data_IF_324046203385
#
_entry.id   IF_324046203385
#
_cell.length_a   1.000
_cell.length_b   1.000
_cell.length_c   1.000
_cell.angle_alpha   90.00
_cell.angle_beta   90.00
_cell.angle_gamma   90.00
#
_symmetry.space_group_name_H-M   'P 1'
#
loop_
_entity.id
_entity.type
_entity.pdbx_description
1 polymer ?
#
# COMPACT_ATOMS: atom_id res chain seq x y z
N UNK A 1 -12.91 -15.61 -23.08
CA UNK A 1 -13.82 -15.86 -21.62
C UNK A 1 -14.76 -16.98 -21.85
N UNK A 2 -14.28 -18.36 -22.74
CA UNK A 2 -14.74 -19.82 -22.28
C UNK A 2 -14.08 -20.34 -21.54
N UNK A 3 -13.43 -20.34 -21.05
CA UNK A 3 -12.62 -21.39 -19.67
C UNK A 3 -11.81 -20.96 -18.41
N UNK A 4 -13.23 -20.67 -17.65
CA UNK A 4 -13.15 -20.03 -16.49
C UNK A 4 -13.32 -21.68 -15.97
N UNK A 5 -12.34 -22.31 -15.27
CA UNK A 5 -12.23 -23.52 -15.12
C UNK A 5 -12.36 -23.50 -13.28
N UNK A 6 -12.36 -22.66 -12.88
CA UNK A 6 -12.41 -22.73 -11.17
C UNK A 6 -13.14 -21.57 -10.86
N UNK A 7 -14.24 -21.94 -9.82
CA UNK A 7 -15.09 -20.32 -9.23
C UNK A 7 -15.99 -20.35 -10.50
N UNK A 8 -17.79 -19.92 -10.35
CA UNK A 8 -19.03 -19.17 -10.91
C UNK A 8 -18.94 -17.75 -10.50
N UNK A 9 -19.03 -17.20 -12.38
CA UNK A 9 -18.85 -16.22 -12.47
C UNK A 9 -20.36 -15.49 -12.75
N UNK A 10 -20.88 -14.93 -12.69
CA UNK A 10 -21.72 -13.93 -13.42
C UNK A 10 -21.96 -12.98 -14.30
N UNK A 11 -22.47 -12.48 -15.20
CA UNK A 11 -22.51 -11.12 -15.83
C UNK A 11 -23.79 -10.68 -15.92
N UNK A 12 -24.53 -9.82 -15.61
CA UNK A 12 -25.34 -9.64 -16.07
C UNK A 12 -25.38 -8.11 -17.01
N UNK A 13 -25.69 -8.06 -17.63
CA UNK A 13 -26.03 -7.31 -18.99
C UNK A 13 -27.51 -6.94 -19.09
N UNK A 14 -28.09 -5.81 -19.71
CA UNK A 14 -29.43 -5.43 -20.47
C UNK A 14 -29.72 -6.71 -21.21
N UNK A 15 -29.28 -7.20 -21.91
CA UNK A 15 -28.92 -8.61 -22.88
C UNK A 15 -29.36 -9.25 -22.01
N UNK A 16 -29.10 -10.16 -21.36
CA UNK A 16 -29.14 -11.23 -20.58
C UNK A 16 -28.09 -10.96 -19.25
N UNK A 17 -28.22 -12.21 -19.23
CA UNK A 17 -27.12 -13.24 -17.77
C UNK A 17 -26.26 -14.51 -18.58
N UNK A 18 -25.36 -14.23 -18.26
CA UNK A 18 -24.03 -14.72 -19.19
C UNK A 18 -23.34 -15.28 -17.44
N UNK A 19 -23.49 -17.04 -17.61
CA UNK A 19 -22.78 -17.75 -16.71
C UNK A 19 -21.62 -18.09 -16.49
N UNK A 20 -20.51 -18.34 -15.59
CA UNK A 20 -19.61 -18.89 -16.26
C UNK A 20 -18.66 -19.86 -15.23
N UNK A 21 -18.26 -21.28 -14.92
CA UNK A 21 -18.62 -21.93 -16.15
C UNK A 21 -20.06 -21.97 -16.91
N UNK A 22 -20.41 -23.00 -17.67
CA UNK A 22 -21.67 -23.09 -18.56
C UNK A 22 -22.10 -24.84 -17.75
N UNK A 23 -21.29 -25.70 -17.10
CA UNK A 23 -21.59 -26.88 -16.74
C UNK A 23 -20.81 -27.28 -15.81
N UNK A 24 -20.63 -27.46 -14.73
CA UNK A 24 -20.19 -28.01 -13.66
C UNK A 24 -20.99 -27.66 -12.43
N UNK A 25 -20.93 -28.94 -11.32
CA UNK A 25 -21.47 -29.45 -10.46
C UNK A 25 -21.29 -28.13 -9.22
N UNK A 26 -22.37 -27.41 -8.67
CA UNK A 26 -22.31 -26.60 -7.29
C UNK A 26 -21.48 -27.53 -6.30
N UNK A 27 -20.21 -27.13 -6.34
CA UNK A 27 -19.32 -27.69 -4.94
C UNK A 27 -20.13 -26.46 -3.93
N UNK A 28 -20.39 -26.41 -2.80
CA UNK A 28 -20.62 -25.63 -2.10
C UNK A 28 -19.49 -24.91 -1.62
N UNK A 29 -18.48 -24.77 -1.72
CA UNK A 29 -17.19 -24.26 -1.62
C UNK A 29 -16.44 -23.46 -2.62
N UNK A 30 -17.23 -23.32 -3.71
CA UNK A 30 -16.50 -22.52 -4.96
C UNK A 30 -16.92 -20.71 -4.54
N UNK A 31 -16.06 -20.11 -5.22
CA UNK A 31 -16.24 -18.61 -4.57
C UNK A 31 -17.21 -18.50 -6.05
N UNK A 32 -18.04 -17.25 -5.72
CA UNK A 32 -19.15 -17.13 -6.60
C UNK A 32 -19.03 -14.95 -6.49
N UNK A 33 -18.71 -14.73 -7.82
CA UNK A 33 -19.06 -13.40 -7.54
C UNK A 33 -20.34 -12.45 -9.19
N UNK A 34 -20.87 -12.17 -8.49
CA UNK A 34 -21.91 -10.90 -9.98
C UNK A 34 -21.40 -9.72 -10.31
N UNK A 35 -21.19 -9.24 -11.43
CA UNK A 35 -20.62 -8.39 -12.01
C UNK A 35 -21.86 -7.77 -12.62
N UNK A 36 -22.35 -6.50 -12.43
CA UNK A 36 -23.42 -6.13 -13.35
C UNK A 36 -23.48 -4.61 -13.95
N UNK A 37 -23.55 -4.86 -15.47
CA UNK A 37 -23.17 -3.97 -16.36
C UNK A 37 -24.05 -2.34 -16.08
N UNK A 38 -23.84 -1.67 -15.85
CA UNK A 38 -24.63 -1.13 -16.28
C UNK A 38 -24.76 0.12 -17.66
N UNK A 39 -23.76 0.12 -17.64
CA UNK A 39 -23.62 1.09 -18.93
C UNK A 39 -22.46 0.13 -20.27
N UNK A 40 -22.99 0.22 -21.24
CA UNK A 40 -22.72 -0.65 -22.56
C UNK A 40 -21.17 -0.03 -22.58
N UNK A 41 -21.27 1.10 -22.13
CA UNK A 41 -19.18 2.07 -22.49
C UNK A 41 -18.26 1.38 -21.69
N UNK A 42 -18.72 0.16 -20.51
CA UNK A 42 -18.21 -0.75 -19.84
C UNK A 42 -17.14 -1.58 -21.08
N UNK A 43 -17.87 -1.92 -22.08
CA UNK A 43 -17.21 -2.66 -23.31
C UNK A 43 -16.15 -2.31 -23.87
N UNK A 44 -16.41 -0.84 -24.38
CA UNK A 44 -15.54 -0.17 -24.67
C UNK A 44 -14.45 0.30 -24.30
N UNK A 45 -14.30 0.89 -22.66
CA UNK A 45 -13.61 0.38 -21.84
C UNK A 45 -12.52 -1.01 -22.01
N UNK A 46 -13.54 -2.22 -21.39
CA UNK A 46 -12.94 -3.36 -21.44
C UNK A 46 -11.51 -3.73 -22.87
N UNK A 47 -12.51 -3.62 -23.74
CA UNK A 47 -11.55 -3.52 -24.97
C UNK A 47 -10.25 -2.82 -25.43
N UNK A 48 -10.92 -1.36 -25.08
CA UNK A 48 -9.75 -0.48 -25.25
C UNK A 48 -8.62 -0.30 -24.53
N UNK A 49 -8.79 -0.74 -23.26
CA UNK A 49 -7.82 -0.15 -22.38
C UNK A 49 -7.41 -1.44 -20.96
N UNK A 50 -8.21 -2.73 -21.42
CA UNK A 50 -8.22 -4.03 -20.69
C UNK A 50 -8.25 -3.79 -19.09
N UNK A 51 -7.70 -4.36 -18.20
CA UNK A 51 -7.73 -4.21 -16.49
C UNK A 51 -8.10 -2.74 -16.57
N UNK A 52 -7.32 -1.50 -16.87
CA UNK A 52 -7.09 -0.08 -16.66
C UNK A 52 -8.70 0.84 -16.96
N UNK A 53 -9.41 -0.49 -17.84
CA UNK A 53 -10.54 -0.11 -18.57
C UNK A 53 -12.06 -0.47 -17.51
N UNK A 54 -11.73 -1.93 -17.01
CA UNK A 54 -12.39 -2.32 -15.99
C UNK A 54 -12.51 -1.61 -14.49
N UNK A 55 -11.42 -0.89 -14.44
CA UNK A 55 -11.05 -0.24 -13.01
C UNK A 55 -11.52 1.21 -13.04
N UNK A 56 -11.37 1.79 -14.24
CA UNK A 56 -12.11 2.97 -14.48
C UNK A 56 -13.33 3.19 -14.67
N UNK A 57 -14.05 1.81 -15.55
CA UNK A 57 -15.68 1.98 -15.66
C UNK A 57 -16.31 1.79 -13.71
N UNK A 58 -15.30 0.77 -13.01
CA UNK A 58 -16.12 0.22 -11.62
C UNK A 58 -15.90 2.09 -11.01
N UNK A 59 -14.91 2.56 -11.03
CA UNK A 59 -14.89 3.82 -10.98
C UNK A 59 -16.35 4.53 -11.07
N UNK A 60 -16.17 4.64 -11.76
CA UNK A 60 -17.06 5.59 -12.92
C UNK A 60 -18.58 5.32 -12.42
N UNK A 61 -19.24 4.16 -12.15
CA UNK A 61 -20.49 3.33 -11.94
C UNK A 61 -20.70 3.22 -13.37
N UNK A 62 -20.01 2.72 -14.31
CA UNK A 62 -20.49 1.85 -15.68
C UNK A 62 -20.42 0.48 -15.14
N UNK A 63 -20.01 -0.23 -14.42
CA UNK A 63 -19.88 -1.19 -13.32
C UNK A 63 -20.27 -1.46 -12.16
N UNK A 64 -20.99 -2.34 -11.75
CA UNK A 64 -21.13 -2.70 -10.18
C UNK A 64 -20.59 -4.26 -9.83
N UNK A 65 -20.25 -4.31 -8.98
CA UNK A 65 -19.88 -6.30 -8.42
C UNK A 65 -19.67 -6.48 -6.93
N UNK A 66 -21.02 -7.54 -6.85
CA UNK A 66 -21.20 -7.91 -5.57
C UNK A 66 -19.79 -7.96 -4.73
N UNK A 67 -18.84 -8.82 -5.10
CA UNK A 67 -17.43 -9.15 -4.19
C UNK A 67 -16.34 -8.77 -5.45
N UNK A 68 -15.84 -8.01 -5.45
CA UNK A 68 -14.57 -8.06 -5.83
C UNK A 68 -13.67 -8.62 -5.58
N UNK A 69 -13.67 -9.12 -4.56
CA UNK A 69 -12.21 -9.60 -3.53
C UNK A 69 -12.33 -11.49 -4.31
N UNK A 70 -13.48 -11.77 -4.26
CA UNK A 70 -13.74 -13.27 -4.76
C UNK A 70 -13.49 -13.05 -6.48
N UNK A 71 -14.07 -12.12 -6.95
CA UNK A 71 -13.75 -11.81 -8.54
C UNK A 71 -12.32 -11.60 -8.91
N UNK A 72 -11.15 -11.38 -8.65
CA UNK A 72 -9.80 -10.94 -8.54
C UNK A 72 -9.35 -12.30 -8.42
N UNK A 73 -9.92 -13.31 -7.25
CA UNK A 73 -9.32 -14.07 -6.91
C UNK A 73 -9.40 -15.20 -8.28
N UNK A 74 -11.13 -15.38 -8.74
CA UNK A 74 -11.31 -16.20 -9.72
C UNK A 74 -10.14 -15.86 -10.85
N UNK A 75 -10.35 -14.52 -11.03
CA UNK A 75 -9.32 -13.86 -12.87
C UNK A 75 -7.97 -14.34 -12.51
N UNK A 76 -7.24 -14.51 -11.17
CA UNK A 76 -5.90 -14.98 -11.14
C UNK A 76 -5.92 -16.24 -10.73
N UNK A 77 -6.76 -17.07 -9.92
CA UNK A 77 -7.23 -18.74 -10.14
C UNK A 77 -6.93 -19.00 -12.02
N UNK A 78 -7.66 -18.23 -13.02
CA UNK A 78 -8.09 -18.69 -14.56
C UNK A 78 -6.78 -17.98 -15.21
N UNK A 79 -5.51 -16.72 -14.70
CA UNK A 79 -5.06 -16.01 -14.91
C UNK A 79 -4.42 -17.35 -16.45
N UNK A 80 -3.83 -18.44 -16.55
CA UNK A 80 -3.18 -19.05 -17.98
C UNK A 80 -4.16 -19.59 -18.70
N UNK A 81 -5.53 -19.71 -18.31
CA UNK A 81 -6.16 -19.60 -19.45
C UNK A 81 -6.92 -18.29 -20.19
N UNK A 82 -6.83 -17.31 -19.45
CA UNK A 82 -6.95 -16.02 -20.15
C UNK A 82 -6.15 -15.08 -21.01
N UNK A 83 -4.29 -15.68 -20.95
CA UNK A 83 -3.43 -15.41 -21.49
C UNK A 83 -3.58 -16.12 -22.43
N UNK A 84 -3.92 -17.24 -22.79
CA UNK A 84 -4.14 -17.68 -23.80
C UNK A 84 -5.33 -16.97 -25.25
N UNK A 85 -5.88 -15.75 -24.96
CA UNK A 85 -6.43 -15.20 -25.46
C UNK A 85 -5.49 -14.12 -26.28
N UNK A 86 -4.39 -13.83 -26.10
CA UNK A 86 -3.86 -12.84 -26.16
C UNK A 86 -3.02 -12.64 -27.63
N UNK A 87 -3.65 -14.04 -28.78
CA UNK A 87 -2.31 -14.16 -29.75
C UNK A 87 -2.33 -13.32 -30.93
N UNK A 88 -3.35 -12.49 -30.93
CA UNK A 88 -3.74 -11.60 -32.48
C UNK A 88 -4.55 -10.20 -32.44
N UNK A 89 -5.15 -10.01 -31.03
CA UNK A 89 -6.24 -9.02 -30.72
C UNK A 89 -5.46 -8.20 -30.40
N UNK A 90 -5.02 -8.24 -29.26
CA UNK A 90 -4.33 -7.56 -28.70
C UNK A 90 -2.83 -6.56 -28.80
N UNK A 91 -2.21 -7.48 -30.07
CA UNK A 91 -1.07 -6.76 -30.64
C UNK A 91 -1.39 -5.47 -31.28
N UNK A 92 -2.40 -5.22 -31.53
CA UNK A 92 -3.14 -4.05 -32.40
C UNK A 92 -3.54 -3.27 -31.71
N UNK A 93 -3.99 -3.39 -30.28
CA UNK A 93 -4.23 -2.09 -29.32
C UNK A 93 -3.58 -1.59 -28.44
N UNK A 94 -1.89 -2.55 -27.97
CA UNK A 94 -1.07 -2.26 -27.50
C UNK A 94 -0.03 -1.40 -27.94
N UNK A 95 -0.18 -1.24 -29.06
CA UNK A 95 0.98 0.26 -29.54
C UNK A 95 0.76 1.33 -29.30
N UNK A 96 -0.67 2.09 -28.68
CA UNK A 96 -1.34 3.15 -28.47
C UNK A 96 -0.71 3.57 -26.65
N UNK A 97 -1.02 1.61 -25.74
CA UNK A 97 -0.77 1.84 -24.71
C UNK A 97 0.82 2.12 -24.31
N UNK A 98 1.69 1.26 -25.13
CA UNK A 98 3.27 1.92 -24.86
C UNK A 98 3.55 3.30 -25.35
N UNK A 99 2.98 3.81 -26.25
CA UNK A 99 3.22 5.50 -27.08
C UNK A 99 3.10 6.32 -25.26
N UNK A 100 2.05 6.03 -25.21
CA UNK A 100 1.66 6.78 -23.43
C UNK A 100 2.28 6.41 -22.10
N UNK A 101 2.62 5.29 -21.97
CA UNK A 101 3.55 4.52 -20.87
C UNK A 101 4.56 5.39 -20.82
N UNK A 102 5.55 5.90 -22.25
CA UNK A 102 6.86 5.90 -22.03
C UNK A 102 6.82 7.45 -21.72
N UNK A 103 5.75 8.05 -21.81
CA UNK A 103 5.29 9.82 -21.83
C UNK A 103 5.28 9.90 -20.51
N UNK A 104 4.73 9.45 -19.33
CA UNK A 104 4.06 9.21 -18.19
C UNK A 104 5.25 8.59 -17.19
N UNK A 105 6.49 8.28 -17.38
CA UNK A 105 7.78 7.78 -16.64
C UNK A 105 8.67 8.72 -16.25
N UNK A 106 8.56 8.58 -14.73
CA UNK A 106 9.74 9.55 -13.93
C UNK A 106 10.72 10.42 -14.50
N UNK A 107 10.30 11.68 -14.77
CA UNK A 107 10.83 12.97 -14.52
C UNK A 107 11.33 12.78 -13.06
N UNK A 108 12.56 13.58 -12.60
CA UNK A 108 12.76 14.41 -11.21
C UNK A 108 11.42 14.80 -10.57
N UNK A 109 11.48 16.18 -11.32
CA UNK A 109 10.30 16.77 -11.16
C UNK A 109 8.68 15.92 -11.08
N UNK A 110 8.49 14.83 -11.62
CA UNK A 110 7.58 14.04 -11.25
C UNK A 110 6.98 13.80 -10.21
N UNK A 111 8.56 12.49 -10.13
CA UNK A 111 8.50 11.88 -8.54
C UNK A 111 8.36 12.50 -7.44
N UNK A 112 9.11 13.88 -7.06
CA UNK A 112 8.77 15.05 -5.96
C UNK A 112 7.52 15.18 -5.89
N UNK A 113 6.46 15.62 -7.34
CA UNK A 113 5.41 15.94 -7.29
C UNK A 113 4.07 14.68 -6.89
N UNK A 114 4.92 13.71 -7.27
CA UNK A 114 3.50 12.72 -6.88
C UNK A 114 3.96 12.27 -5.40
N UNK A 115 4.53 12.09 -5.06
CA UNK A 115 4.92 12.04 -3.30
C UNK A 115 4.09 13.25 -2.79
N UNK A 116 4.42 14.43 -3.07
CA UNK A 116 3.27 15.60 -2.53
C UNK A 116 1.91 15.50 -2.36
N UNK A 117 1.91 15.38 -3.71
CA UNK A 117 0.17 15.12 -4.71
C UNK A 117 -0.80 14.50 -3.39
N UNK A 118 -0.19 13.21 -3.02
CA UNK A 118 -0.87 12.13 -2.28
C UNK A 118 -0.69 12.40 -0.88
N UNK A 119 0.06 12.74 -0.52
CA UNK A 119 -0.30 12.91 1.26
C UNK A 119 -0.48 14.71 1.52
N UNK A 120 -0.60 15.56 0.51
CA UNK A 120 -1.37 16.75 0.70
C UNK A 120 -3.12 16.10 0.66
N UNK A 121 -3.60 15.46 1.28
CA UNK A 121 -4.83 14.50 1.54
C UNK A 121 -4.87 14.75 2.87
N UNK A 122 -6.21 15.63 3.35
CA UNK A 122 -6.53 16.28 4.81
C UNK A 122 -5.76 15.16 5.54
N UNK A 123 -5.47 14.90 6.51
CA UNK A 123 -4.54 14.22 7.85
C UNK A 123 -6.22 13.87 8.65
N UNK A 124 -7.36 14.22 8.62
CA UNK A 124 -8.71 14.09 9.07
C UNK A 124 -9.19 12.98 8.36
N UNK A 125 -8.81 12.77 7.31
CA UNK A 125 -9.27 11.59 6.17
C UNK A 125 -8.45 10.18 6.85
N UNK A 126 -7.42 10.54 7.00
CA UNK A 126 -6.25 9.50 7.48
C UNK A 126 -6.44 8.83 8.92
N UNK A 127 -6.88 9.63 9.40
CA UNK A 127 -7.60 9.92 10.86
C UNK A 127 -8.65 8.77 11.03
N UNK A 128 -9.61 8.73 10.18
CA UNK A 128 -10.35 8.30 9.74
C UNK A 128 -10.64 6.73 9.52
N UNK A 129 -9.39 6.41 8.84
CA UNK A 129 -9.13 4.84 8.70
C UNK A 129 -8.39 4.04 9.45
N UNK A 130 -6.98 4.94 9.45
CA UNK A 130 -5.69 4.80 10.67
C UNK A 130 -6.00 4.39 12.01
N UNK A 131 -4.93 3.63 12.72
CA UNK A 131 -4.70 4.07 14.04
C UNK A 131 -3.92 4.99 14.70
N UNK A 132 -4.32 5.04 15.92
CA UNK A 132 -4.25 6.14 16.50
C UNK A 132 -2.70 6.77 16.12
N UNK A 133 -1.64 5.93 16.03
CA UNK A 133 -0.83 6.33 15.69
C UNK A 133 -0.59 6.79 14.24
N UNK A 134 -1.63 6.84 13.10
CA UNK A 134 -1.44 7.67 11.92
C UNK A 134 -0.27 6.44 10.97
N UNK A 135 0.09 5.23 11.13
CA UNK A 135 1.05 4.81 10.51
C UNK A 135 0.22 3.92 9.10
N UNK A 136 0.77 4.70 7.98
CA UNK A 136 0.08 4.14 6.83
C UNK A 136 1.10 3.43 6.15
N UNK A 137 1.56 2.00 6.76
CA UNK A 137 2.66 1.00 6.11
C UNK A 137 2.28 -0.45 6.81
N UNK A 138 2.22 -1.38 6.70
CA UNK A 138 2.26 -2.30 6.48
C UNK A 138 2.50 -3.13 7.90
N UNK A 139 1.53 -2.89 8.75
CA UNK A 139 1.53 -3.61 10.32
C UNK A 139 1.67 -5.49 10.62
N UNK A 140 2.49 -5.67 11.60
CA UNK A 140 2.57 -7.20 12.25
C UNK A 140 1.56 -8.02 13.04
N UNK A 141 1.05 -8.55 12.71
CA UNK A 141 -0.20 -9.55 13.57
C UNK A 141 0.02 -10.44 14.07
N UNK A 142 -0.54 -11.24 15.37
CA UNK A 142 0.38 -12.29 15.70
C UNK A 142 -0.63 -13.66 14.77
N UNK A 143 -2.03 -13.38 14.67
CA UNK A 143 -2.56 -13.97 13.71
C UNK A 143 -3.12 -13.78 12.48
N UNK A 144 -2.45 -14.48 11.28
CA UNK A 144 -2.79 -13.72 9.85
C UNK A 144 -4.34 -13.65 9.55
N UNK A 145 -5.36 -14.47 10.29
CA UNK A 145 -6.37 -14.53 9.88
C UNK A 145 -7.51 -14.63 11.56
N UNK A 146 -6.79 -13.67 12.07
CA UNK A 146 -7.54 -13.65 13.44
C UNK A 146 -8.51 -12.83 13.39
N UNK A 147 -8.90 -11.95 12.27
CA UNK A 147 -10.27 -10.76 11.96
C UNK A 147 -11.01 -11.96 10.86
N UNK A 148 -11.15 -13.01 10.65
CA UNK A 148 -11.54 -13.87 9.54
C UNK A 148 -12.62 -14.75 10.60
N UNK A 149 -12.40 -14.90 11.92
CA UNK A 149 -12.82 -15.52 12.65
C UNK A 149 -14.22 -15.21 13.50
N UNK A 150 -14.04 -13.44 13.63
CA UNK A 150 -15.08 -12.80 14.18
C UNK A 150 -16.14 -13.26 12.76
N UNK A 151 -17.43 -13.65 12.98
CA UNK A 151 -18.49 -13.64 11.80
C UNK A 151 -19.12 -12.68 11.11
N UNK A 152 -18.27 -11.53 11.12
CA UNK A 152 -18.96 -10.35 10.10
C UNK A 152 -18.82 -10.64 8.84
N UNK A 153 -19.90 -10.65 7.92
CA UNK A 153 -20.40 -10.65 6.88
C UNK A 153 -19.34 -10.02 5.87
N UNK A 154 -18.47 -10.56 5.19
CA UNK A 154 -17.44 -10.51 4.37
C UNK A 154 -17.81 -9.72 3.37
N UNK A 155 -18.81 -10.03 2.64
CA UNK A 155 -19.57 -8.93 1.76
C UNK A 155 -19.88 -7.49 2.04
N UNK A 156 -20.41 -7.47 3.07
CA UNK A 156 -20.43 -5.59 3.53
C UNK A 156 -19.89 -4.82 3.03
N UNK A 157 -18.10 -5.52 3.32
CA UNK A 157 -17.15 -4.85 2.97
C UNK A 157 -16.13 -5.26 1.35
N UNK A 158 -16.69 -6.08 0.74
CA UNK A 158 -16.27 -5.97 -0.47
C UNK A 158 -16.72 -5.92 -1.60
N UNK A 159 -17.90 -4.35 -1.26
CA UNK A 159 -17.88 -3.24 -2.06
C UNK A 159 -19.22 -4.07 -3.05
N UNK A 160 -20.20 -4.38 -1.96
CA UNK A 160 -21.77 -4.50 -2.02
C UNK A 160 -23.12 -4.12 -2.00
N UNK A 161 -22.29 -2.78 -1.07
CA UNK A 161 -23.50 -1.46 -0.59
C UNK A 161 -24.00 -1.73 -1.99
N UNK A 162 -25.70 -1.80 -1.57
CA UNK A 162 -26.48 -1.60 -2.36
C UNK A 162 -26.74 -2.79 -3.28
N UNK A 163 -26.54 -3.49 -3.62
CA UNK A 163 -26.99 -4.62 -4.50
C UNK A 163 -27.69 -5.49 -3.72
N UNK A 164 -29.33 -5.29 -4.23
CA UNK A 164 -30.17 -6.77 -3.97
C UNK A 164 -30.03 -7.72 -4.64
N UNK A 165 -30.05 -8.89 -4.64
CA UNK A 165 -30.26 -10.28 -4.64
C UNK A 165 -31.83 -9.69 -5.44
N UNK A 166 -31.90 -10.36 -6.40
CA UNK A 166 -33.52 -10.77 -6.97
C UNK A 166 -33.58 -12.14 -6.82
N UNK A 167 -33.15 -12.79 -5.70
CA UNK A 167 -33.92 -14.21 -5.07
C UNK A 167 -33.56 -14.63 -3.90
N UNK A 168 -33.80 -13.59 -2.77
CA UNK A 168 -34.03 -13.80 -1.33
C UNK A 168 -34.84 -12.42 -1.22
N UNK A 169 -35.91 -13.28 -0.39
CA UNK A 169 -36.78 -12.96 0.16
C UNK A 169 -36.28 -11.89 1.45
N UNK A 170 -37.16 -10.96 1.78
CA UNK A 170 -36.67 -9.47 2.81
C UNK A 170 -36.53 -9.60 3.70
N UNK A 171 -34.96 -10.15 4.07
CA UNK A 171 -34.28 -9.95 5.24
C UNK A 171 -33.85 -8.61 5.22
N UNK A 172 -34.82 -7.80 5.98
CA UNK A 172 -34.16 -6.46 6.65
C UNK A 172 -32.96 -6.50 7.07
N UNK A 173 -31.81 -6.42 6.69
CA UNK A 173 -30.50 -6.09 7.45
C UNK A 173 -30.43 -5.26 8.19
N UNK A 174 -30.65 -5.84 9.41
CA UNK A 174 -30.75 -5.16 10.87
C UNK A 174 -29.32 -4.12 10.99
N UNK A 175 -29.46 -2.85 10.81
CA UNK A 175 -28.34 -2.18 11.37
C UNK A 175 -27.91 -1.98 12.64
N UNK A 176 -28.26 -3.10 13.31
CA UNK A 176 -27.61 -3.04 14.73
C UNK A 176 -26.51 -3.92 14.94
N UNK A 177 -25.54 -4.42 14.40
CA UNK A 177 -24.28 -4.73 14.56
C UNK A 177 -23.34 -3.75 14.26
N UNK A 178 -23.38 -2.80 14.26
CA UNK A 178 -21.89 -1.22 14.29
C UNK A 178 -22.37 -0.81 15.58
N UNK A 179 -21.97 -1.39 16.72
CA UNK A 179 -21.82 -0.79 18.15
C UNK A 179 -20.35 -0.37 18.06
N UNK A 180 -20.45 1.16 17.60
CA UNK A 180 -19.22 2.01 18.13
C UNK A 180 -18.76 1.53 18.96
N UNK A 181 -17.74 0.68 19.43
CA UNK A 181 -16.99 0.85 20.22
C UNK A 181 -15.89 1.32 19.96
N UNK A 182 -15.57 2.90 20.10
CA UNK A 182 -14.06 3.58 20.47
C UNK A 182 -13.09 2.62 20.28
N UNK A 183 -12.29 2.33 19.48
CA UNK A 183 -11.19 1.29 19.93
C UNK A 183 -10.15 2.34 20.36
N UNK A 184 -9.88 1.69 21.89
CA UNK A 184 -8.91 2.97 22.80
C UNK A 184 -7.51 1.54 21.89
N UNK A 185 -6.45 3.06 22.54
CA UNK A 185 -5.07 2.91 21.86
C UNK A 185 -4.36 1.38 22.28
N UNK A 186 -5.31 0.90 23.84
CA UNK A 186 -5.02 -0.68 24.14
C UNK A 186 -5.89 -1.74 23.78
N UNK A 187 -7.06 -1.16 23.19
CA UNK A 187 -7.81 -2.64 22.61
C UNK A 187 -7.83 -2.78 21.41
N UNK A 188 -6.85 -1.63 20.82
CA UNK A 188 -7.22 -1.83 19.17
C UNK A 188 -6.17 -2.99 18.27
N UNK A 189 -6.61 -3.71 17.85
CA UNK A 189 -5.79 -4.75 17.15
C UNK A 189 -4.75 -4.15 16.38
N UNK A 190 -4.95 -3.39 15.23
CA UNK A 190 -4.28 -2.63 14.12
C UNK A 190 -3.43 -1.73 14.89
N UNK A 191 -3.36 -1.09 16.00
CA UNK A 191 -2.44 -0.28 16.69
C UNK A 191 -1.53 -1.05 17.56
N UNK A 192 -2.18 -1.97 18.03
CA UNK A 192 -1.02 -3.07 18.12
C UNK A 192 -0.22 -3.70 17.53
N UNK A 193 -0.59 -3.84 16.26
CA UNK A 193 0.26 -4.46 15.10
C UNK A 193 1.29 -3.27 14.47
N UNK A 194 0.82 -2.28 14.32
CA UNK A 194 1.64 -1.22 13.65
C UNK A 194 2.89 -1.11 15.37
N UNK A 195 2.42 -0.74 16.44
CA UNK A 195 3.79 -1.09 17.43
C UNK A 195 4.40 -1.92 17.64
N UNK A 196 3.87 -3.57 17.30
CA UNK A 196 4.44 -4.76 17.01
C UNK A 196 5.66 -4.14 15.49
N UNK A 197 5.06 -3.86 14.58
CA UNK A 197 5.87 -3.81 13.50
C UNK A 197 6.99 -2.40 14.04
N UNK A 198 6.53 -1.80 14.32
CA UNK A 198 8.29 -0.62 14.76
C UNK A 198 8.63 -0.94 15.84
N UNK A 199 8.60 -1.53 16.49
CA UNK A 199 9.15 -2.55 17.88
C UNK A 199 9.98 -3.71 16.80
N UNK A 200 9.54 -4.26 16.49
CA UNK A 200 10.41 -5.42 15.64
C UNK A 200 11.58 -4.18 14.74
N UNK A 201 11.46 -3.23 13.78
CA UNK A 201 12.26 -2.63 13.26
C UNK A 201 13.66 -2.12 13.72
N UNK A 202 13.00 -1.56 15.30
CA UNK A 202 13.94 -1.03 16.35
C UNK A 202 14.80 -2.33 16.79
N UNK A 203 14.45 -3.23 17.06
CA UNK A 203 14.93 -3.88 17.71
C UNK A 203 16.00 -5.05 16.33
N UNK A 204 15.71 -4.75 15.02
CA UNK A 204 16.41 -5.21 13.79
C UNK A 204 17.41 -3.96 13.58
N UNK A 205 17.04 -2.74 14.04
CA UNK A 205 18.19 -1.78 13.62
C UNK A 205 19.04 -1.86 15.19
N UNK A 206 18.90 -2.56 15.97
CA UNK A 206 19.87 -2.48 17.16
C UNK A 206 20.24 -1.12 17.63
N UNK A 207 18.97 -0.40 17.52
CA UNK A 207 19.16 1.13 18.49
C UNK A 207 19.68 1.13 20.20
N UNK A 208 21.23 1.90 20.60
CA UNK A 208 21.43 1.56 21.73
C UNK A 208 21.05 3.27 22.43
N UNK A 209 21.49 3.25 23.28
CA UNK A 209 21.26 4.64 23.84
C UNK A 209 22.26 5.60 23.59
N UNK A 210 21.97 7.04 23.36
CA UNK A 210 23.43 7.74 22.43
C UNK A 210 23.30 8.21 20.92
N UNK A 211 22.86 6.47 20.39
CA UNK A 211 22.65 6.72 18.98
C UNK A 211 21.70 7.76 18.12
N UNK A 212 22.95 8.02 17.08
CA UNK A 212 22.09 8.85 16.04
C UNK A 212 21.34 8.05 14.77
N UNK A 213 20.15 8.30 14.61
CA UNK A 213 18.75 7.81 13.69
C UNK A 213 18.69 8.50 12.93
N UNK A 214 19.08 8.35 11.58
CA UNK A 214 18.45 8.49 10.32
C UNK A 214 16.80 8.09 9.75
N UNK A 215 16.24 9.06 9.18
CA UNK A 215 14.68 8.08 9.00
C UNK A 215 14.82 9.02 7.79
N UNK A 216 14.24 8.32 6.57
CA UNK A 216 13.85 8.61 5.16
C UNK A 216 12.34 8.35 5.42
N UNK A 217 11.29 9.26 5.41
CA UNK A 217 9.91 8.98 5.04
C UNK A 217 9.31 8.92 6.34
N UNK A 218 9.37 10.07 7.19
CA UNK A 218 8.57 10.54 8.25
C UNK A 218 7.45 10.07 8.61
N UNK A 219 6.52 10.22 7.42
CA UNK A 219 5.22 9.76 7.72
C UNK A 219 4.79 11.36 8.81
N UNK A 220 3.67 10.40 9.62
CA UNK A 220 3.33 11.34 10.73
C UNK A 220 4.27 10.62 12.15
N UNK A 221 5.88 10.84 12.21
CA UNK A 221 6.96 10.79 12.92
C UNK A 221 6.44 9.54 14.22
N UNK A 222 5.54 8.45 14.23
CA UNK A 222 5.19 7.27 15.06
C UNK A 222 6.09 6.58 14.89
N UNK A 223 7.47 6.23 14.43
CA UNK A 223 8.76 5.83 14.76
C UNK A 223 9.45 6.32 15.30
N UNK A 224 9.98 7.67 15.09
CA UNK A 224 11.04 8.57 15.36
C UNK A 224 10.29 8.33 17.02
N UNK A 225 9.01 8.69 17.23
CA UNK A 225 8.57 8.34 19.05
C UNK A 225 8.94 7.66 19.36
N UNK A 226 8.23 6.28 19.13
CA UNK A 226 8.56 5.39 19.53
C UNK A 226 10.25 5.38 20.05
N UNK A 227 10.89 5.16 19.12
CA UNK A 227 12.42 5.24 19.43
C UNK A 227 12.96 6.23 20.92
N UNK A 228 12.49 7.45 20.77
CA UNK A 228 12.58 8.13 21.51
C UNK A 228 12.17 8.56 22.69
N UNK A 229 11.02 7.97 22.88
CA UNK A 229 10.46 6.94 24.17
C UNK A 229 10.77 5.75 24.83
N UNK A 230 11.14 4.84 23.83
CA UNK A 230 11.39 3.51 24.33
C UNK A 230 13.26 3.24 24.47
N UNK A 231 14.07 4.02 24.43
CA UNK A 231 15.55 4.01 23.71
C UNK A 231 15.81 5.71 25.01
N UNK A 232 16.89 5.51 25.96
CA UNK A 232 17.39 7.19 26.36
C UNK A 232 18.16 7.41 25.28
N UNK A 233 18.47 9.41 25.42
CA UNK A 233 19.57 9.50 25.40
C UNK A 233 19.86 9.13 23.47
N UNK A 234 18.67 9.14 22.60
CA UNK A 234 18.71 9.10 21.36
C UNK A 234 18.35 10.12 19.84
N UNK A 235 18.61 10.67 19.59
CA UNK A 235 18.43 11.79 18.51
C UNK A 235 17.95 11.30 17.20
N UNK A 236 16.63 11.66 16.70
CA UNK A 236 16.44 10.89 15.52
C UNK A 236 15.85 12.51 14.70
N UNK A 237 16.50 12.36 13.50
CA UNK A 237 16.48 12.99 12.44
C UNK A 237 15.51 12.20 11.80
N UNK A 238 14.34 12.86 10.95
CA UNK A 238 13.47 12.35 9.85
C UNK A 238 13.23 13.49 9.13
N UNK A 239 13.08 12.84 7.75
CA UNK A 239 12.85 13.72 6.65
C UNK A 239 11.15 13.04 5.80
N UNK A 240 10.58 14.34 5.55
CA UNK A 240 9.86 14.38 4.89
C UNK A 240 9.65 15.49 3.43
N UNK A 241 8.52 14.96 2.73
CA UNK A 241 8.73 16.43 1.38
C UNK A 241 7.54 17.22 1.36
N UNK A 242 6.50 16.45 2.32
CA UNK A 242 4.68 16.32 2.73
C UNK A 242 4.95 17.54 3.88
N UNK A 243 4.52 19.07 3.62
CA UNK A 243 4.40 20.32 4.70
C UNK A 243 3.34 19.90 5.93
N UNK A 244 2.10 19.34 5.02
CA UNK A 244 1.06 18.66 6.04
C UNK A 244 1.46 17.84 7.23
N UNK A 245 2.61 16.67 6.88
CA UNK A 245 3.10 15.41 7.53
C UNK A 245 3.72 16.15 8.53
N UNK A 246 4.63 17.58 8.01
CA UNK A 246 5.77 17.74 8.95
C UNK A 246 4.77 18.31 9.99
N UNK A 247 3.58 19.18 9.98
CA UNK A 247 2.87 20.27 10.52
C UNK A 247 2.58 19.36 12.03
N UNK A 248 1.45 18.03 11.24
CA UNK A 248 0.95 17.16 12.90
C UNK A 248 1.83 16.16 12.93
N UNK A 249 3.34 15.80 12.66
CA UNK A 249 4.63 15.62 13.54
C UNK A 249 5.20 16.09 14.22
N UNK A 250 5.08 17.30 14.15
CA UNK A 250 5.58 18.66 15.02
C UNK A 250 4.50 18.73 16.20
N UNK A 251 3.56 18.98 16.15
CA UNK A 251 2.37 19.03 17.00
C UNK A 251 2.14 17.74 18.01
N UNK A 252 2.57 16.28 17.18
CA UNK A 252 2.45 14.76 18.50
C UNK A 252 3.63 14.94 18.98
N UNK A 253 4.92 15.60 17.98
CA UNK A 253 6.29 14.86 19.01
C UNK A 253 6.15 16.45 20.34
N UNK A 254 5.78 17.30 19.84
CA UNK A 254 5.09 18.35 21.20
C UNK A 254 4.01 18.07 22.63
N UNK A 255 3.18 17.14 22.13
CA UNK A 255 2.82 16.60 22.79
C UNK A 255 2.99 15.70 23.60
N UNK A 256 4.29 14.78 23.22
CA UNK A 256 4.86 13.47 23.47
C UNK A 256 6.43 14.23 24.49
N UNK A 257 6.57 16.02 24.38
CA UNK A 257 7.54 16.23 24.92
C UNK A 257 9.08 16.14 24.28
N UNK A 258 9.26 15.55 23.09
CA UNK A 258 9.90 14.71 22.93
C UNK A 258 11.14 15.99 21.87
N UNK A 259 10.93 17.16 21.63
CA UNK A 259 11.22 17.81 20.71
C UNK A 259 12.27 18.19 20.99
N UNK A 260 13.68 17.90 21.75
CA UNK A 260 14.76 18.33 22.71
C UNK A 260 15.35 17.05 21.65
N UNK A 261 14.89 16.03 21.05
CA UNK A 261 15.32 14.57 20.60
C UNK A 261 15.26 14.78 19.17
N UNK A 262 14.02 14.22 18.73
CA UNK A 262 13.21 14.48 17.46
C UNK A 262 13.36 15.72 16.73
N UNK A 263 13.91 15.94 15.27
CA UNK A 263 13.99 16.99 14.38
C UNK A 263 12.98 16.76 13.13
N UNK A 264 12.38 17.13 13.09
CA UNK A 264 11.49 17.04 11.51
C UNK A 264 11.92 18.00 10.43
N UNK A 265 12.35 17.49 9.40
CA UNK A 265 13.50 18.29 8.29
C UNK A 265 12.40 18.09 7.14
N UNK A 266 12.23 19.30 6.34
CA UNK A 266 11.04 19.15 5.20
C UNK A 266 12.27 19.67 3.99
N UNK A 267 13.04 18.54 3.48
CA UNK A 267 13.93 18.18 2.68
C UNK A 267 13.93 17.06 2.11
N UNK A 268 14.59 17.23 0.71
CA UNK A 268 14.84 16.23 0.14
C UNK A 268 16.22 14.96 0.94
N UNK A 269 16.01 13.89 0.66
CA UNK A 269 17.18 13.09 1.30
C UNK A 269 18.56 13.81 0.12
N UNK A 270 18.17 13.93 -1.30
CA UNK A 270 19.00 14.03 -2.17
C UNK A 270 20.24 15.31 -1.53
N UNK A 271 19.52 16.40 -1.28
CA UNK A 271 19.99 17.77 -0.41
C UNK A 271 20.16 17.75 0.97
N UNK A 272 20.74 16.57 1.94
CA UNK A 272 21.18 16.41 3.38
C UNK A 272 22.18 17.10 3.22
N UNK A 273 22.34 17.79 4.55
CA UNK A 273 23.83 18.99 4.46
C UNK A 273 24.75 18.44 4.69
N UNK A 274 26.31 19.00 4.45
CA UNK A 274 27.38 18.23 4.47
C UNK A 274 28.27 18.01 5.45
N UNK A 275 26.83 18.56 7.00
CA UNK A 275 27.45 18.33 7.87
C UNK A 275 27.13 16.54 8.55
N UNK A 276 26.33 16.63 7.68
CA UNK A 276 25.51 15.21 7.75
C UNK A 276 26.45 13.39 7.26
N UNK A 277 27.35 13.89 6.70
CA UNK A 277 28.78 12.64 6.00
C UNK A 277 29.04 11.89 7.29
N UNK A 278 28.39 10.84 7.11
CA UNK A 278 29.42 9.43 8.00
C UNK A 278 28.31 10.22 9.64
N UNK A 279 27.53 10.96 9.93
CA UNK A 279 27.06 11.10 11.03
C UNK A 279 25.94 10.36 12.02
N UNK A 280 25.64 9.20 11.24
CA UNK A 280 24.88 8.80 11.65
C UNK A 280 24.77 7.18 12.20
N UNK A 281 24.73 6.60 13.35
CA UNK A 281 24.47 4.93 13.82
C UNK A 281 23.78 4.48 12.83
N UNK A 282 22.74 4.51 12.63
CA UNK A 282 21.44 3.59 12.56
C UNK A 282 20.67 4.45 11.20
N UNK A 283 20.25 4.08 10.57
CA UNK A 283 19.54 3.92 9.40
C UNK A 283 17.75 3.76 9.37
N UNK A 284 17.04 4.10 9.23
CA UNK A 284 15.44 3.35 8.65
C UNK A 284 14.87 4.16 7.52
N UNK A 285 14.11 2.77 6.85
CA UNK A 285 13.17 3.91 5.51
C UNK A 285 12.41 2.59 5.68
N UNK A 286 10.68 3.21 6.01
CA UNK A 286 9.63 2.07 5.72
C UNK A 286 8.60 2.52 3.95
N UNK A 287 8.81 1.72 3.18
CA UNK A 287 8.20 2.38 2.32
C UNK A 287 7.36 3.53 1.53
N UNK A 288 9.23 3.46 1.39
CA UNK A 288 9.86 4.54 0.74
C UNK A 288 10.13 5.03 -0.80
N UNK A 289 10.85 3.89 -0.75
CA UNK A 289 11.62 3.16 -1.83
C UNK A 289 10.59 3.00 -3.57
N UNK A 290 9.85 2.68 -2.87
CA UNK A 290 8.75 2.41 -3.58
C UNK A 290 8.57 3.84 -4.37
N UNK A 291 8.82 4.69 -4.28
CA UNK A 291 8.49 6.35 -4.36
C UNK A 291 9.57 6.78 -5.60
N UNK A 292 10.75 6.36 -5.07
CA UNK A 292 12.07 6.30 -5.76
C UNK A 292 12.19 6.35 -7.06
N UNK A 293 11.91 5.32 -7.55
CA UNK A 293 11.58 4.33 -9.07
C UNK A 293 13.31 4.12 -9.17
N UNK A 294 13.44 3.26 -10.49
CA UNK A 294 14.03 2.03 -10.73
C UNK A 294 15.90 3.05 -11.23
N UNK A 295 15.97 4.07 -11.80
CA UNK A 295 16.99 4.80 -12.16
C UNK A 295 17.58 5.25 -10.85
N UNK A 296 17.07 5.60 -9.90
CA UNK A 296 17.60 6.30 -8.61
C UNK A 296 17.74 5.54 -7.62
N UNK A 297 17.54 4.50 -7.67
CA UNK A 297 18.10 3.49 -6.35
C UNK A 297 19.21 3.38 -6.36
N UNK A 298 20.27 3.31 -7.52
CA UNK A 298 21.49 3.57 -7.16
C UNK A 298 22.05 4.69 -6.36
N UNK A 299 21.79 5.70 -7.05
CA UNK A 299 21.45 7.23 -5.98
C UNK A 299 20.81 7.37 -4.75
N UNK A 300 20.18 6.34 -4.08
CA UNK A 300 19.14 6.44 -2.97
C UNK A 300 20.32 5.56 -1.63
N UNK A 301 20.74 4.48 -2.57
CA UNK A 301 22.01 3.70 -2.16
C UNK A 301 22.91 4.00 -1.57
N UNK A 302 23.78 4.98 -2.64
CA UNK A 302 24.86 6.22 -2.26
C UNK A 302 24.48 7.12 -1.32
N UNK A 303 23.29 8.00 -1.15
CA UNK A 303 23.11 8.88 -0.09
C UNK A 303 23.19 8.02 1.14
N UNK A 304 22.39 7.29 1.24
CA UNK A 304 22.33 6.28 2.83
C UNK A 304 24.00 5.60 3.19
N UNK A 305 24.63 4.88 2.49
CA UNK A 305 26.15 5.29 2.66
C UNK A 305 26.77 6.11 2.78
N UNK A 306 26.91 7.69 2.39
CA UNK A 306 27.63 8.52 2.56
C UNK A 306 26.83 9.03 4.15
N UNK A 307 25.61 9.36 4.50
CA UNK A 307 25.01 9.28 5.60
C UNK A 307 25.41 8.26 6.58
N UNK A 308 25.34 7.15 6.60
CA UNK A 308 25.80 6.45 7.85
C UNK A 308 27.52 6.52 8.12
N UNK A 309 27.59 6.12 9.69
CA UNK A 309 28.93 5.96 9.92
C UNK A 309 29.74 5.23 9.54
N UNK A 310 31.33 5.39 8.69
CA UNK A 310 32.10 3.67 8.14
C UNK A 310 32.18 2.58 9.23
N UNK A 311 31.84 3.03 10.28
CA UNK A 311 32.21 1.65 11.02
C UNK A 311 30.82 1.83 12.32
N UNK A 312 30.47 0.10 12.75
CA UNK A 312 29.04 0.03 13.49
C UNK A 312 27.70 0.50 12.91
N UNK A 313 27.46 1.06 11.55
CA UNK A 313 26.25 1.41 11.10
C UNK A 313 25.48 0.32 10.68
N UNK A 314 24.16 0.35 11.20
CA UNK A 314 23.08 -0.66 10.95
C UNK A 314 22.05 0.04 10.33
N UNK A 315 21.34 -0.35 9.28
CA UNK A 315 20.42 0.28 8.57
C UNK A 315 19.13 -1.43 8.35
N UNK A 316 18.53 -0.53 8.51
CA UNK A 316 17.00 -1.49 8.60
C UNK A 316 15.79 -0.69 7.24
N UNK A 317 15.25 -1.07 6.23
CA UNK A 317 14.74 -0.52 5.30
C UNK A 317 13.31 -1.70 4.97
N UNK A 318 12.31 -1.39 4.95
CA UNK A 318 11.17 -1.75 4.52
C UNK A 318 10.52 -1.60 2.98
N UNK A 319 10.09 -2.56 2.35
CA UNK A 319 9.61 -2.26 1.47
C UNK A 319 8.55 -3.47 0.65
N UNK A 320 7.92 -2.59 -0.58
CA UNK A 320 7.10 -3.64 -0.86
C UNK A 320 7.85 -3.67 -2.03
N UNK A 321 7.87 -5.47 -2.49
CA UNK A 321 8.57 -6.07 -3.31
C UNK A 321 7.52 -6.64 -4.44
N UNK A 322 7.96 -6.83 -6.03
CA UNK A 322 7.42 -8.27 -6.59
C UNK A 322 8.24 -9.30 -6.72
N UNK A 323 7.74 -10.64 -7.15
CA UNK A 323 8.25 -11.59 -7.52
C UNK A 323 9.34 -11.23 -8.82
N UNK A 324 10.28 -11.98 -9.15
CA UNK A 324 11.07 -12.25 -10.14
C UNK A 324 10.61 -12.45 -11.64
N UNK A 325 9.96 -13.55 -11.08
CA UNK A 325 9.41 -13.88 -12.32
C UNK A 325 8.34 -13.39 -13.16
N UNK A 326 7.89 -12.40 -12.27
CA UNK A 326 6.57 -11.16 -13.17
C UNK A 326 7.43 -9.75 -13.12
N UNK A 327 8.75 -9.68 -12.68
CA UNK A 327 9.42 -7.99 -13.12
C UNK A 327 9.28 -7.83 -14.58
N UNK A 328 9.56 -8.75 -15.46
CA UNK A 328 9.86 -8.38 -16.94
C UNK A 328 8.51 -7.76 -17.34
N UNK A 329 7.33 -8.55 -16.84
CA UNK A 329 5.55 -8.73 -17.31
C UNK A 329 5.43 -6.71 -17.17
N UNK A 330 5.70 -6.48 -15.40
CA UNK A 330 5.34 -5.47 -14.98
C UNK A 330 6.50 -4.52 -15.20
N UNK A 331 7.02 -4.43 -15.88
CA UNK A 331 7.92 -3.50 -16.70
C UNK A 331 7.12 -3.29 -18.11
N UNK A 332 6.26 -4.13 -18.56
CA UNK A 332 6.44 -3.79 -19.89
C UNK A 332 4.73 -3.58 -19.69
N UNK A 333 3.65 -3.69 -18.44
CA UNK A 333 2.57 -3.60 -18.55
C UNK A 333 2.30 -2.22 -17.39
N UNK A 334 1.24 -1.17 -18.00
CA UNK A 334 1.24 -0.70 -17.24
C UNK A 334 -0.24 -1.08 -16.58
N UNK A 335 -0.45 -1.41 -15.12
CA UNK A 335 -1.20 -1.63 -14.47
C UNK A 335 -2.21 -0.55 -13.93
N UNK A 336 -3.36 -0.79 -13.54
CA UNK A 336 -4.24 0.12 -13.16
C UNK A 336 -3.60 0.83 -11.91
N UNK A 337 -2.97 -0.09 -11.13
CA UNK A 337 -2.09 0.91 -10.14
C UNK A 337 -1.24 2.08 -10.42
N UNK A 338 -0.68 1.58 -11.33
CA UNK A 338 0.86 3.02 -11.74
C UNK A 338 -0.31 3.93 -12.56
N UNK A 339 -1.80 4.10 -13.24
CA UNK A 339 -2.39 5.19 -13.73
C UNK A 339 -3.33 5.65 -12.84
N UNK A 340 -3.89 5.10 -11.89
CA UNK A 340 -4.80 5.41 -10.92
C UNK A 340 -4.66 5.17 -9.61
N UNK A 341 -4.52 4.05 -9.28
CA UNK A 341 -4.37 4.13 -7.54
C UNK A 341 -2.67 4.66 -7.35
N UNK A 342 -3.19 6.02 -6.77
CA UNK A 342 -2.35 6.82 -5.68
C UNK A 342 -0.91 6.70 -5.81
N UNK A 343 -0.22 6.16 -6.78
CA UNK A 343 1.10 6.34 -6.65
C UNK A 343 1.48 6.22 -8.22
N UNK A 344 1.48 7.73 -9.10
CA UNK A 344 2.27 7.91 -10.40
C UNK A 344 3.48 8.09 -10.11
N UNK A 345 4.07 6.87 -11.42
CA UNK A 345 6.00 6.49 -11.05
C UNK A 345 6.05 5.83 -10.23
N UNK A 346 5.18 5.10 -8.93
CA UNK A 346 5.35 3.96 -8.49
C UNK A 346 6.20 3.29 -8.95
N UNK A 347 7.25 2.61 -8.40
CA UNK A 347 7.90 1.23 -9.17
C UNK A 347 8.07 0.19 -7.78
N UNK A 348 7.78 -0.76 -7.59
CA UNK A 348 8.00 -1.94 -6.89
C UNK A 348 9.20 -3.11 -7.87
N UNK A 349 10.24 -2.86 -6.65
CA UNK A 349 11.76 -3.35 -7.55
C UNK A 349 11.38 -5.34 -6.57
N UNK A 350 12.16 -5.89 -7.43
CA UNK A 350 12.34 -7.36 -6.71
C UNK A 350 13.58 -7.25 -5.95
N UNK A 351 13.90 -8.47 -4.71
CA UNK A 351 14.72 -8.18 -3.92
C UNK A 351 15.93 -8.59 -4.64
N UNK A 352 16.29 -9.10 -6.09
CA UNK A 352 17.48 -9.22 -6.93
C UNK A 352 18.09 -7.96 -7.04
N UNK A 353 16.88 -6.85 -7.78
CA UNK A 353 17.28 -5.38 -8.03
C UNK A 353 17.83 -4.65 -6.94
N UNK A 354 17.62 -4.93 -5.77
CA UNK A 354 17.24 -4.11 -4.52
C UNK A 354 18.78 -5.08 -3.62
N UNK A 355 19.24 -5.53 -3.77
CA UNK A 355 20.68 -6.11 -3.69
C UNK A 355 21.20 -5.98 -4.37
N UNK A 356 21.16 -6.31 -5.95
CA UNK A 356 22.35 -4.97 -6.61
C UNK A 356 22.53 -4.07 -6.46
N UNK A 357 21.61 -2.23 -6.40
CA UNK A 357 21.77 -1.73 -6.45
C UNK A 357 22.02 -1.43 -5.22
N UNK A 358 22.01 -2.04 -3.84
CA UNK A 358 22.57 -1.48 -2.83
C UNK A 358 24.18 -1.66 -2.99
N UNK A 359 24.45 -3.28 -3.24
CA UNK A 359 26.11 -3.25 -3.69
C UNK A 359 26.70 -1.95 -4.26
N UNK A 360 25.86 -1.58 -5.64
CA UNK A 360 26.44 -1.03 -6.64
C UNK A 360 26.73 0.64 -6.07
N UNK A 361 25.67 0.95 -4.99
CA UNK A 361 25.35 2.04 -4.43
C UNK A 361 26.63 2.09 -3.27
N UNK A 362 26.53 0.98 -2.48
CA UNK A 362 27.27 1.11 -1.32
C UNK A 362 28.81 1.16 -1.62
N UNK A 363 29.46 0.51 -3.37
CA UNK A 363 30.51 0.39 -3.49
C UNK A 363 30.85 -1.31 -2.68
N UNK A 364 30.07 -2.02 -2.32
CA UNK A 364 30.59 -3.12 -1.83
C UNK A 364 30.24 -2.80 0.05
N UNK A 365 30.57 -1.87 0.37
CA UNK A 365 30.31 -1.65 1.91
C UNK A 365 29.34 -1.54 3.14
N UNK A 366 28.08 -1.78 2.56
CA UNK A 366 26.45 -2.50 2.86
C UNK A 366 26.35 -3.82 2.88
N UNK A 367 26.27 -4.63 3.99
CA UNK A 367 26.22 -6.11 3.66
C UNK A 367 25.28 -6.28 4.48
N UNK A 368 23.74 -7.38 3.61
CA UNK A 368 22.89 -7.65 3.91
C UNK A 368 22.59 -8.81 5.14
N UNK A 369 21.60 -8.53 6.34
CA UNK A 369 22.51 -9.32 7.48
C UNK A 369 20.84 -10.14 7.56
N UNK A 370 19.73 -9.42 7.42
CA UNK A 370 18.75 -10.59 7.03
C UNK A 370 17.41 -9.92 6.44
N UNK A 371 16.77 -11.11 6.05
CA UNK A 371 15.36 -10.43 5.45
C UNK A 371 14.29 -11.11 5.85
N UNK A 372 13.28 -10.14 6.00
CA UNK A 372 11.73 -11.00 6.74
C UNK A 372 10.65 -10.24 5.47
N UNK A 373 10.14 -11.38 4.96
CA UNK A 373 8.34 -11.79 4.74
C UNK A 373 7.60 -10.61 5.21
N UNK A 374 6.89 -9.76 5.25
CA UNK A 374 5.89 -9.64 6.13
C UNK A 374 4.25 -9.42 5.12
N UNK A 375 4.32 -9.50 3.59
CA UNK A 375 4.17 -9.56 3.03
C UNK A 375 2.12 -9.71 3.22
N UNK A 376 2.22 -11.00 3.87
CA UNK A 376 0.78 -12.11 4.59
C UNK A 376 0.26 -10.92 5.18
N UNK A 377 0.81 -10.31 6.47
CA UNK A 377 0.66 -9.13 7.20
C UNK A 377 -0.04 -8.10 6.68
N UNK A 378 0.10 -8.10 5.12
CA UNK A 378 -0.23 -6.42 4.48
C UNK A 378 -1.63 -7.08 4.20
N UNK A 379 -2.21 -7.67 4.15
CA UNK A 379 -3.56 -7.90 3.28
C UNK A 379 -4.59 -8.06 4.50
N UNK A 380 -4.04 -8.70 5.86
CA UNK A 380 -5.28 -7.76 6.69
C UNK A 380 -4.99 -6.50 7.54
N UNK A 381 -3.73 -6.10 7.02
CA UNK A 381 -3.68 -4.72 7.45
C UNK A 381 -4.35 -3.83 6.47
N UNK A 382 -4.70 -4.02 4.82
CA UNK A 382 -5.66 -3.46 3.63
C UNK A 382 -6.98 -4.01 4.14
N UNK A 383 -7.63 -4.93 4.88
CA UNK A 383 -8.64 -5.48 5.04
C UNK A 383 -9.70 -4.39 5.91
N UNK A 384 -8.05 -4.58 7.59
CA UNK A 384 -8.57 -3.62 8.24
C UNK A 384 -8.95 -2.23 8.14
N UNK A 385 -7.98 -1.38 7.34
CA UNK A 385 -8.25 -0.09 6.60
C UNK A 385 -9.47 0.09 6.02
N UNK A 386 -9.84 -0.66 4.95
CA UNK A 386 -11.11 -1.48 4.46
C UNK A 386 -12.29 -0.95 5.28
N UNK A 387 -12.42 -1.55 6.26
CA UNK A 387 -13.33 -2.13 7.21
C UNK A 387 -13.47 -0.83 8.16
N UNK A 388 -12.50 -0.22 8.30
CA UNK A 388 -12.83 0.77 8.81
C UNK A 388 -12.90 2.31 7.87
N UNK A 389 -12.80 2.32 7.09
CA UNK A 389 -12.83 3.32 6.06
C UNK A 389 -14.54 3.54 5.33
N UNK A 390 -14.67 2.19 5.25
CA UNK A 390 -16.30 1.82 5.06
C UNK A 390 -17.14 2.81 6.09
N UNK A 391 -16.85 2.21 7.40
CA UNK A 391 -17.56 2.10 8.84
C UNK A 391 -17.79 4.11 8.71
N UNK A 392 -16.19 4.94 8.66
CA UNK A 392 -16.05 6.13 9.00
C UNK A 392 -16.31 6.98 7.50
N UNK A 393 -16.87 6.46 6.56
CA UNK A 393 -16.62 7.21 5.39
C UNK A 393 -17.49 8.21 5.58
N UNK A 394 -19.14 7.90 5.83
CA UNK A 394 -19.96 8.59 6.18
C UNK A 394 -19.67 9.79 7.31
N UNK A 395 -19.32 9.61 8.36
CA UNK A 395 -19.58 10.31 9.34
C UNK A 395 -18.18 10.93 9.81
N UNK A 396 -16.78 10.59 8.83
CA UNK A 396 -15.68 11.63 9.07
C UNK A 396 -15.23 11.96 7.55
N UNK A 397 -15.16 10.91 6.85
CA UNK A 397 -14.54 11.19 5.71
C UNK A 397 -15.01 12.26 4.94
N UNK A 398 -16.44 11.74 4.42
CA UNK A 398 -16.86 12.99 3.47
C UNK A 398 -16.84 14.43 4.40
N UNK A 399 -17.37 14.44 5.54
CA UNK A 399 -17.35 16.40 5.97
C UNK A 399 -16.00 16.42 5.58
N UNK A 400 -14.75 15.66 6.02
CA UNK A 400 -13.40 16.25 5.93
C UNK A 400 -13.02 16.42 4.26
N UNK A 401 -13.71 15.66 3.58
CA UNK A 401 -13.02 16.01 2.45
C UNK A 401 -14.24 17.30 1.33
N UNK A 402 -15.21 17.66 1.79
CA UNK A 402 -16.29 18.65 2.06
C UNK A 402 -15.34 19.82 2.33
N UNK A 403 -14.63 19.94 3.32
CA UNK A 403 -13.88 21.03 4.32
C UNK A 403 -12.45 21.06 3.28
N UNK A 404 -12.07 20.22 2.48
CA UNK A 404 -10.85 20.54 1.61
C UNK A 404 -11.02 21.08 0.33
N UNK A 405 -12.29 20.54 -0.55
CA UNK A 405 -12.34 20.52 -1.76
C UNK A 405 -13.96 21.33 -2.07
N UNK A 406 -14.11 22.04 -1.32
CA UNK A 406 -15.46 22.98 -1.42
C UNK A 406 -16.33 23.06 -2.79
N UNK A 407 -15.17 23.52 -3.58
CA UNK A 407 -15.63 23.74 -5.17
C UNK A 407 -15.80 22.39 -6.16
N UNK A 408 -15.79 21.20 -5.65
CA UNK A 408 -16.06 20.30 -6.12
C UNK A 408 -16.30 19.02 -5.39
N UNK A 409 -16.95 19.28 -4.20
CA UNK A 409 -17.63 18.18 -3.45
C UNK A 409 -18.87 18.55 -2.65
N UNK A 410 -18.98 19.98 -2.87
CA UNK A 410 -19.94 20.20 -2.66
C UNK A 410 -21.57 20.58 -3.71
N UNK A 411 -21.03 20.83 -4.50
CA UNK A 411 -21.95 20.83 -5.85
C UNK A 411 -23.27 20.14 -6.31
N UNK A 412 -23.61 20.17 -7.18
CA UNK A 412 -24.73 19.23 -7.41
C UNK A 412 -24.08 17.85 -8.24
N UNK A 413 -23.22 17.38 -8.64
CA UNK A 413 -22.45 16.67 -9.01
C UNK A 413 -21.11 15.76 -7.73
N UNK A 414 -21.56 16.77 -6.89
CA UNK A 414 -20.11 16.48 -5.21
C UNK A 414 -20.57 14.99 -5.26
N UNK A 415 -21.48 14.84 -5.24
CA UNK A 415 -21.91 13.33 -4.79
C UNK A 415 -21.34 12.05 -5.00
N UNK A 416 -21.42 12.45 -6.64
CA UNK A 416 -21.10 11.53 -7.39
C UNK A 416 -19.67 11.37 -7.65
N UNK A 417 -18.98 12.32 -7.39
CA UNK A 417 -17.51 12.75 -7.03
C UNK A 417 -16.76 12.26 -5.82
N UNK A 418 -17.76 12.23 -4.65
CA UNK A 418 -17.71 11.23 -3.88
C UNK A 418 -17.54 9.93 -4.06
N UNK A 419 -18.78 9.03 -4.29
CA UNK A 419 -18.58 7.87 -4.72
C UNK A 419 -17.90 7.36 -5.35
N UNK A 420 -17.45 8.17 -6.47
CA UNK A 420 -16.10 8.02 -7.30
C UNK A 420 -14.84 7.76 -7.19
N UNK A 421 -14.50 8.81 -5.76
CA UNK A 421 -13.14 8.46 -4.81
C UNK A 421 -13.66 7.50 -3.72
N UNK A 422 -14.76 6.90 -3.47
CA UNK A 422 -15.09 5.58 -2.35
C UNK A 422 -14.86 4.62 -3.36
N UNK A 423 -15.41 4.43 -4.17
CA UNK A 423 -15.20 3.39 -5.28
C UNK A 423 -13.61 2.95 -5.82
N UNK A 424 -13.07 4.31 -5.89
CA UNK A 424 -11.41 4.36 -6.25
C UNK A 424 -10.80 3.80 -4.79
N UNK A 425 -11.62 3.83 -3.87
CA UNK A 425 -10.52 3.60 -2.76
C UNK A 425 -10.60 1.94 -2.28
N UNK A 426 -12.11 1.65 -2.22
CA UNK A 426 -12.47 0.25 -2.63
C UNK A 426 -11.44 -0.66 -3.60
N UNK A 427 -11.08 -0.47 -4.37
CA UNK A 427 -10.28 -0.64 -5.39
C UNK A 427 -8.80 -0.98 -4.96
N UNK A 428 -8.64 -0.80 -3.42
CA UNK A 428 -7.66 -1.51 -2.85
C UNK A 428 -7.99 -2.52 -2.52
N UNK A 429 -8.46 -3.41 -2.75
CA UNK A 429 -8.94 -4.75 -2.67
C UNK A 429 -8.34 -5.58 -3.56
N UNK A 430 -7.48 -4.85 -4.92
CA UNK A 430 -6.65 -6.08 -5.76
C UNK A 430 -5.44 -5.78 -5.08
N UNK A 431 -5.13 -4.76 -4.11
CA UNK A 431 -3.57 -4.80 -3.49
C UNK A 431 -3.87 -6.03 -2.19
N UNK A 432 -4.66 -6.60 -1.56
CA UNK A 432 -5.13 -7.20 -0.40
C UNK A 432 -5.01 -8.81 -1.13
N UNK A 433 -5.52 -8.96 -2.66
CA UNK A 433 -5.93 -10.22 -3.80
C UNK A 433 -4.02 -10.46 -3.58
N UNK A 434 -3.95 -8.87 -4.06
CA UNK A 434 -2.29 -9.14 -4.25
C UNK A 434 -1.21 -10.11 -3.46
N UNK A 435 -1.37 -9.46 -1.68
CA UNK A 435 -0.69 -9.49 -1.01
C UNK A 435 -1.19 -11.11 -0.65
N UNK A 436 -2.37 -11.60 -0.64
CA UNK A 436 -2.63 -12.78 -0.37
C UNK A 436 -2.58 -14.17 -1.38
N UNK A 437 -2.57 -13.92 -2.29
CA UNK A 437 -1.93 -14.51 -3.43
C UNK A 437 -0.59 -14.25 -3.24
N UNK A 438 0.13 -13.90 -2.72
CA UNK A 438 2.22 -13.67 -3.10
C UNK A 438 2.28 -13.00 -4.34
N UNK A 439 1.35 -12.61 -5.02
CA UNK A 439 2.07 -11.89 -6.31
C UNK A 439 2.54 -10.73 -5.63
N UNK A 440 2.59 -10.15 -4.88
CA UNK A 440 3.12 -9.27 -3.98
C UNK A 440 3.86 -9.54 -2.93
N UNK A 441 4.99 -8.98 -2.10
CA UNK A 441 5.22 -9.53 -0.98
C UNK A 441 5.88 -7.91 -0.47
N UNK A 442 6.34 -8.12 1.30
CA UNK A 442 6.62 -6.67 1.41
C UNK A 442 7.82 -7.48 2.13
N UNK A 443 9.14 -6.64 2.38
CA UNK A 443 10.23 -7.34 3.12
C UNK A 443 11.00 -6.11 4.04
N UNK A 444 11.49 -6.75 4.76
CA UNK A 444 12.25 -5.89 6.41
C UNK A 444 13.15 -6.54 5.68
N UNK A 445 14.13 -5.70 5.70
CA UNK A 445 15.65 -6.06 5.52
C UNK A 445 16.63 -4.97 5.71
N UNK A 446 17.42 -5.89 6.54
CA UNK A 446 18.28 -5.68 7.68
C UNK A 446 19.68 -5.36 7.08
N UNK A 447 20.65 -4.20 7.27
CA UNK A 447 21.90 -4.19 6.56
C UNK A 447 22.84 -3.98 7.64
N UNK A 448 24.12 -3.94 7.37
CA UNK A 448 25.02 -3.91 8.51
C UNK A 448 26.58 -3.60 7.56
N UNK A 449 27.56 -2.37 8.33
CA UNK A 449 29.03 -2.31 7.62
C UNK A 449 29.99 -3.42 7.92
N UNK A 450 30.50 -3.86 6.84
CA UNK A 450 32.08 -5.12 7.41
C UNK A 450 32.22 -4.74 8.99
N UNK A 451 32.94 -5.53 9.37
CA UNK A 451 33.49 -5.39 10.56
C UNK A 451 32.45 -4.65 11.99
N UNK A 452 31.19 -4.91 11.75
CA UNK A 452 30.57 -4.79 12.86
C UNK A 452 30.38 -5.87 13.73
N UNK A 453 31.54 -5.45 15.06
CA UNK A 453 31.04 -6.30 16.21
C UNK A 453 29.97 -6.02 16.90
N UNK A 454 29.51 -5.59 16.73
CA UNK A 454 27.84 -5.52 17.91
C UNK A 454 26.41 -6.59 17.55
N UNK A 455 27.08 -7.45 16.65
CA UNK A 455 26.17 -8.66 16.31
C UNK A 455 26.27 -9.47 17.10
N UNK A 456 27.45 -9.53 18.11
CA UNK A 456 27.75 -10.73 19.16
C UNK A 456 28.53 -11.74 18.68
N UNK A 457 29.57 -11.86 17.40
CA UNK A 457 30.09 -12.51 16.53
C UNK A 457 31.79 -12.41 16.79
N UNK A 458 32.17 -12.34 18.31
CA UNK A 458 33.23 -12.25 18.81
C UNK A 458 34.24 -13.84 19.06
N UNK A 459 35.16 -13.81 18.15
CA UNK A 459 35.88 -15.08 18.43
C UNK A 459 36.53 -15.21 19.74
N UNK A 460 36.51 -16.61 20.73
CA UNK A 460 36.85 -16.95 21.55
C UNK A 460 38.57 -16.26 21.60
N UNK A 461 38.88 -15.46 22.63
CA UNK A 461 40.17 -14.92 22.95
C UNK A 461 41.49 -15.99 22.84
#
# INVERSE_FOLDING_TARGET
>A
MQRVDKGSFRVLTYAGVHTFPHTGPKSAAERTAELRVVNDVFWIRLCTMGDLGFAEAYMYGDVECDDLVSLFHIFLDNRDNLSNLDSKTSYLFTLPQKITSYRFLNTISNSRSNISAHYDISNEMFAGFLSHDMTYSCAIFENLDGDLKSGADHRLFSGAEGLQRLSSEEEQVSTAIIKDHPFTSESDPLYQAQMRKLTHVIKKAKIMPGHRVLEIGSGWCSMAILIAQTIPDTTVDTLTLSVEQQTLAQQRICEAGLQHRISVHLMDYRNMPAEWEAAFDRFISIEMIEAVGKEFLVTYWQQVDWALKKKGAVGVVQVITIPEARFERYMREVDFIRKWVIFPGGFLPTLVLLFETLQQGSKGGLTVDSVSNIGPHYARTLREWRRRFLLAFESKIVPALQRQYPDIMTGPQGRSQIEVFKRKWICDCYCEVGFTTRTLGDHIISFTREGCQEYGCDTYE
#
